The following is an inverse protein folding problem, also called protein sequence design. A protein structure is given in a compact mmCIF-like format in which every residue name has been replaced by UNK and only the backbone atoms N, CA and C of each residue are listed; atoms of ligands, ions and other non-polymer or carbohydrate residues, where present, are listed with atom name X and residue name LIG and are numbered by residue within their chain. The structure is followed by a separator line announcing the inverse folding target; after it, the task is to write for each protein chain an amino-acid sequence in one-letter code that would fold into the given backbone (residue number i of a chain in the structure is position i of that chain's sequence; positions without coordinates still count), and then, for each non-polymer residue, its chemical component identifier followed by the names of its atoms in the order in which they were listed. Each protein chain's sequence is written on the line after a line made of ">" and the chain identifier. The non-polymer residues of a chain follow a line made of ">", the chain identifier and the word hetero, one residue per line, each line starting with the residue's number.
data_IF_441479587746
#
_entry.id   IF_441479587746
#
_cell.length_a   1.000
_cell.length_b   1.000
_cell.length_c   1.000
_cell.angle_alpha   90.00
_cell.angle_beta   90.00
_cell.angle_gamma   90.00
#
_symmetry.space_group_name_H-M   'P 1'
#
loop_
_entity.id
_entity.type
_entity.pdbx_description
1 polymer ?
#
# COMPACT_ATOMS: atom_id res chain seq x y z
N UNK A 1 -11.21 10.32 12.97
CA UNK A 1 -10.64 10.60 11.77
C UNK A 1 -9.91 12.07 11.74
N UNK A 2 -8.55 11.48 11.87
CA UNK A 2 -7.76 12.97 11.13
C UNK A 2 -8.31 13.91 10.16
N UNK A 3 -8.68 15.24 9.88
CA UNK A 3 -9.09 15.46 9.51
C UNK A 3 -8.15 15.90 7.60
N UNK A 4 -7.44 15.83 8.08
CA UNK A 4 -6.49 15.39 6.86
C UNK A 4 -6.39 14.39 5.95
N UNK A 5 -7.23 13.45 6.68
CA UNK A 5 -7.48 12.23 5.86
C UNK A 5 -8.47 12.05 5.02
N UNK A 6 -9.56 12.81 5.48
CA UNK A 6 -10.77 13.31 5.33
C UNK A 6 -11.70 14.40 4.56
N UNK A 7 -10.21 14.44 3.50
CA UNK A 7 -10.44 15.53 2.28
C UNK A 7 -10.05 14.80 1.09
N UNK A 8 -10.08 16.11 0.27
CA UNK A 8 -9.45 15.19 -1.62
C UNK A 8 -11.45 15.25 -2.27
N UNK A 9 -10.94 14.89 -3.70
CA UNK A 9 -12.02 14.39 -4.68
C UNK A 9 -12.88 13.53 -4.01
N UNK A 10 -12.70 12.42 -3.13
CA UNK A 10 -13.84 11.66 -2.51
C UNK A 10 -14.48 11.85 -1.61
N UNK A 11 -14.24 13.18 -0.92
CA UNK A 11 -15.02 13.27 0.44
C UNK A 11 -16.06 14.75 -0.06
N UNK A 12 -15.38 15.60 -0.99
CA UNK A 12 -15.34 16.50 -1.47
C UNK A 12 -16.55 16.90 -2.92
N UNK A 13 -16.37 15.96 -3.60
CA UNK A 13 -17.43 16.32 -4.78
C UNK A 13 -17.98 15.22 -5.08
N UNK A 14 -17.95 14.02 -4.48
CA UNK A 14 -18.67 12.84 -4.27
C UNK A 14 -18.63 12.25 -2.88
N UNK A 15 -20.60 11.67 -3.03
CA UNK A 15 -20.88 11.20 -1.92
C UNK A 15 -19.90 9.68 -1.25
N UNK A 16 -19.34 9.46 -1.84
CA UNK A 16 -18.65 8.09 -1.94
C UNK A 16 -17.68 7.91 -0.34
N UNK A 17 -16.91 9.06 -0.48
CA UNK A 17 -15.79 8.64 0.50
C UNK A 17 -17.05 9.10 2.16
N UNK A 18 -18.19 9.57 1.78
CA UNK A 18 -18.54 9.81 3.45
C UNK A 18 -19.45 8.54 3.31
N UNK A 19 -20.03 7.58 2.22
CA UNK A 19 -20.42 6.24 2.67
C UNK A 19 -19.16 5.47 3.34
N UNK A 20 -18.02 5.21 3.08
CA UNK A 20 -17.32 5.06 3.17
C UNK A 20 -17.01 5.35 5.13
N UNK A 21 -16.71 6.57 4.99
CA UNK A 21 -16.46 6.93 6.57
C UNK A 21 -17.61 6.27 7.41
N UNK A 22 -18.78 6.66 7.12
CA UNK A 22 -19.80 5.63 7.88
C UNK A 22 -19.97 4.38 8.32
N UNK A 23 -19.25 3.54 7.12
CA UNK A 23 -19.04 2.00 7.46
C UNK A 23 -18.24 1.99 8.21
N UNK A 24 -16.52 2.30 7.56
CA UNK A 24 -15.51 2.38 8.43
C UNK A 24 -15.62 2.84 10.27
N UNK A 25 -16.09 3.75 10.03
CA UNK A 25 -16.58 4.44 11.61
C UNK A 25 -16.89 3.18 12.51
N UNK A 26 -18.06 2.71 12.07
CA UNK A 26 -19.10 1.38 12.80
C UNK A 26 -17.77 0.41 13.06
N UNK A 27 -17.05 -0.44 12.41
CA UNK A 27 -15.77 -0.34 12.61
C UNK A 27 -14.56 -0.84 13.15
N UNK A 28 -14.04 0.69 13.11
CA UNK A 28 -13.02 1.23 13.44
C UNK A 28 -12.89 1.61 15.02
N UNK A 29 -14.40 2.39 15.50
CA UNK A 29 -15.06 3.44 16.21
C UNK A 29 -15.48 2.25 17.85
N UNK A 30 -16.59 1.44 16.40
CA UNK A 30 -17.53 1.10 17.83
C UNK A 30 -16.55 -0.79 17.97
N UNK A 31 -16.54 -1.18 17.01
CA UNK A 31 -16.11 -3.18 17.10
C UNK A 31 -14.30 -2.95 17.18
N UNK A 32 -13.37 -1.55 17.19
CA UNK A 32 -12.58 -1.76 17.12
C UNK A 32 -11.52 -2.22 16.17
N UNK A 33 -11.78 -2.59 15.45
CA UNK A 33 -11.28 -2.88 14.03
C UNK A 33 -9.80 -1.66 13.56
N UNK A 34 -8.91 -2.04 13.56
CA UNK A 34 -7.62 -1.22 12.69
C UNK A 34 -8.24 0.18 14.07
N UNK A 35 -8.41 0.09 15.24
CA UNK A 35 -8.44 1.57 16.10
C UNK A 35 -7.41 2.30 16.10
N UNK A 36 -5.85 2.05 16.08
CA UNK A 36 -5.01 2.53 15.82
C UNK A 36 -5.00 3.58 14.72
N UNK A 37 -5.42 3.45 13.66
CA UNK A 37 -5.09 4.17 12.63
C UNK A 37 -6.39 5.25 12.66
N UNK A 38 -5.05 6.56 12.17
CA UNK A 38 -6.05 7.77 12.29
C UNK A 38 -6.70 8.22 11.07
N UNK A 39 -6.28 7.42 9.88
CA UNK A 39 -7.56 7.34 8.66
C UNK A 39 -8.33 6.27 8.60
N UNK A 40 -9.42 6.18 7.90
CA UNK A 40 -10.61 5.43 7.06
C UNK A 40 -9.80 4.36 6.45
N UNK A 41 -9.99 2.83 7.15
CA UNK A 41 -9.29 2.12 6.38
C UNK A 41 -10.48 0.83 6.15
N UNK A 42 -10.46 -0.33 5.72
CA UNK A 42 -11.37 -1.82 5.38
C UNK A 42 -11.17 -2.30 6.57
N UNK A 43 -12.07 -2.96 7.12
CA UNK A 43 -11.89 -3.53 8.23
C UNK A 43 -11.16 -5.06 7.72
N UNK A 44 -11.78 -5.37 6.60
CA UNK A 44 -10.68 -6.68 6.09
C UNK A 44 -9.29 -6.41 5.67
N UNK A 45 -8.47 -5.27 6.30
CA UNK A 45 -7.42 -4.56 5.37
C UNK A 45 -6.33 -4.40 7.11
N UNK A 46 -5.43 -4.71 6.95
CA UNK A 46 -4.25 -4.63 7.91
C UNK A 46 -3.17 -4.00 7.90
N UNK A 47 -2.67 -3.14 8.69
CA UNK A 47 -1.87 -1.91 8.82
C UNK A 47 -1.41 -2.15 9.97
N UNK A 48 -0.16 -2.84 10.10
CA UNK A 48 1.16 -2.74 11.54
C UNK A 48 1.02 -1.15 11.95
N UNK A 49 1.72 -0.36 11.98
CA UNK A 49 1.93 0.78 12.18
C UNK A 49 1.99 2.16 10.94
N UNK A 50 0.79 2.31 11.41
CA UNK A 50 0.35 4.01 10.62
C UNK A 50 1.49 5.16 10.80
N UNK A 51 2.50 5.49 11.76
CA UNK A 51 3.44 6.35 11.58
C UNK A 51 4.32 6.15 10.67
N UNK A 52 4.59 4.69 10.40
CA UNK A 52 5.90 4.76 9.44
C UNK A 52 5.05 3.87 7.98
N UNK A 53 3.98 4.76 7.86
CA UNK A 53 3.24 4.59 6.10
C UNK A 53 3.09 6.16 5.70
N UNK A 54 3.60 6.61 4.63
CA UNK A 54 3.99 7.83 4.39
C UNK A 54 3.81 7.78 2.60
N UNK A 55 2.08 8.51 2.63
CA UNK A 55 1.50 9.15 1.45
C UNK A 55 1.24 10.13 1.40
N UNK A 56 0.37 10.66 0.17
CA UNK A 56 -0.42 11.55 0.33
C UNK A 56 -2.01 11.08 0.52
N UNK A 57 -2.14 12.72 1.86
CA UNK A 57 -3.42 11.87 2.20
C UNK A 57 -4.97 11.87 1.50
N UNK A 58 -4.65 12.81 0.08
CA UNK A 58 -5.60 13.07 -0.82
C UNK A 58 -6.17 11.46 -1.57
N UNK A 59 -4.66 10.48 -1.37
CA UNK A 59 -5.06 9.33 -2.76
C UNK A 59 -5.25 8.49 -0.87
N UNK A 60 -5.77 8.37 0.04
CA UNK A 60 -5.99 7.27 0.88
C UNK A 60 -7.66 6.24 0.18
N UNK A 61 -7.73 6.73 -0.84
CA UNK A 61 -8.74 6.10 -1.27
C UNK A 61 -8.24 4.60 -1.34
N UNK A 62 -6.76 4.06 -1.31
CA UNK A 62 -6.50 2.40 -1.41
C UNK A 62 -6.78 1.57 -0.24
N UNK A 63 -7.10 2.85 0.60
CA UNK A 63 -7.37 2.19 1.90
C UNK A 63 -8.55 1.39 2.04
N UNK A 64 -9.90 1.60 1.00
CA UNK A 64 -10.97 1.34 1.13
C UNK A 64 -10.83 -0.39 0.51
N UNK A 65 -9.90 -0.18 -0.39
CA UNK A 65 -9.88 -2.06 -0.29
C UNK A 65 -9.81 -3.06 0.53
N UNK A 66 -10.12 -4.02 0.19
CA UNK A 66 -10.35 -5.25 1.09
C UNK A 66 -8.38 -6.25 0.74
N UNK A 67 -8.54 -6.81 1.84
CA UNK A 67 -7.74 -7.41 2.03
C UNK A 67 -6.23 -7.12 1.84
N UNK A 68 -6.05 -5.66 2.22
CA UNK A 68 -4.72 -5.38 1.34
C UNK A 68 -4.03 -6.04 3.03
N UNK A 69 -2.64 -5.66 3.05
CA UNK A 69 -1.59 -5.94 4.04
C UNK A 69 -0.69 -4.81 4.00
N UNK A 70 -0.25 -4.49 4.91
CA UNK A 70 0.84 -3.59 5.11
C UNK A 70 1.40 -3.28 6.46
N UNK A 71 2.39 -3.99 6.22
CA UNK A 71 3.66 -4.70 7.40
C UNK A 71 4.86 -4.25 7.41
N UNK A 72 4.72 -3.45 8.28
CA UNK A 72 5.88 -2.44 8.26
C UNK A 72 6.43 -2.21 9.97
N UNK A 73 6.18 -3.65 10.46
CA UNK A 73 6.47 -3.98 11.73
C UNK A 73 8.16 -3.23 12.17
N UNK A 74 8.64 -3.31 13.16
CA UNK A 74 10.72 -3.33 13.57
C UNK A 74 10.78 -2.35 13.33
N UNK A 75 9.88 -1.06 12.86
CA UNK A 75 10.09 0.64 12.33
C UNK A 75 10.41 0.47 10.83
N UNK A 76 9.85 -0.70 10.13
CA UNK A 76 9.95 -0.50 8.59
C UNK A 76 9.41 0.82 7.98
N UNK A 77 9.44 1.17 6.96
CA UNK A 77 9.02 1.87 6.16
C UNK A 77 8.39 2.04 5.22
N UNK A 78 7.12 2.49 4.98
CA UNK A 78 6.53 2.38 3.59
C UNK A 78 6.41 4.19 3.32
N UNK A 79 6.78 4.01 2.07
CA UNK A 79 6.95 5.49 1.42
C UNK A 79 5.78 5.23 -0.12
N UNK A 80 4.85 5.85 -0.57
CA UNK A 80 3.66 5.72 -1.37
C UNK A 80 3.86 7.01 -2.04
N UNK A 81 4.13 7.73 -3.84
CA UNK A 81 4.00 8.51 -4.00
C UNK A 81 2.55 9.05 -4.52
N UNK A 82 2.39 10.22 -4.65
CA UNK A 82 1.11 10.65 -5.43
C UNK A 82 0.58 9.87 -6.15
N UNK A 83 -0.56 9.87 -6.62
CA UNK A 83 -1.38 9.68 -7.43
C UNK A 83 -1.49 8.06 -8.11
N UNK A 84 -0.54 7.28 -6.81
CA UNK A 84 -0.45 6.15 -6.98
C UNK A 84 -2.05 4.90 -6.71
N UNK A 85 -1.89 3.90 -6.92
CA UNK A 85 -3.26 3.12 -6.92
C UNK A 85 -2.20 1.88 -6.25
N UNK A 86 -3.60 1.47 -5.23
CA UNK A 86 -2.80 -0.14 -4.80
C UNK A 86 -4.67 -0.65 -4.94
N UNK A 87 -4.39 -1.21 -5.66
CA UNK A 87 -5.46 -2.70 -5.91
C UNK A 87 -5.85 -3.86 -4.55
N UNK A 88 -7.27 -3.98 -4.95
CA UNK A 88 -7.77 -5.27 -3.30
C UNK A 88 -6.16 -6.19 -3.32
N UNK A 89 -6.41 -6.70 -2.26
CA UNK A 89 -5.50 -8.23 -1.62
C UNK A 89 -4.00 -7.77 -2.08
N UNK A 90 -3.89 -6.32 -2.00
CA UNK A 90 -2.26 -6.02 -2.21
C UNK A 90 -1.53 -6.22 -0.83
N UNK A 91 -0.13 -6.91 -0.75
CA UNK A 91 0.54 -6.57 0.20
C UNK A 91 2.15 -5.92 0.28
N UNK A 92 2.12 -5.21 0.97
CA UNK A 92 3.43 -4.69 1.12
C UNK A 92 3.92 -4.85 2.59
N UNK A 93 5.68 -5.40 2.49
CA UNK A 93 6.09 -5.99 3.43
C UNK A 93 7.55 -5.34 3.44
N UNK A 94 7.76 -4.71 4.57
CA UNK A 94 9.44 -4.27 5.02
C UNK A 94 10.05 -5.51 5.80
N UNK A 95 9.81 -6.68 6.57
CA UNK A 95 10.62 -7.46 6.82
C UNK A 95 10.25 -8.69 6.66
N UNK A 96 11.22 -9.84 6.82
CA UNK A 96 10.79 -11.17 6.96
C UNK A 96 11.20 -11.76 7.84
N UNK A 97 10.75 -13.04 7.99
CA UNK A 97 11.12 -13.54 9.37
C UNK A 97 12.86 -14.46 8.61
N UNK A 98 13.34 -14.84 9.98
CA UNK A 98 14.69 -15.19 9.78
C UNK A 98 14.77 -16.67 9.54
N UNK A 99 15.20 -16.91 8.08
CA UNK A 99 14.89 -18.41 7.74
C UNK A 99 15.95 -19.63 8.76
N UNK A 100 16.46 -19.39 9.44
CA UNK A 100 17.01 -19.89 10.28
C UNK A 100 16.48 -20.11 11.53
N UNK A 101 15.62 -19.11 12.15
CA UNK A 101 15.26 -18.99 13.56
C UNK A 101 13.84 -18.15 12.92
N UNK A 102 12.43 -18.90 12.62
CA UNK A 102 11.46 -18.17 11.53
C UNK A 102 10.73 -17.69 13.55
N UNK A 103 10.90 -17.75 14.55
CA UNK A 103 10.80 -16.49 15.67
C UNK A 103 11.14 -15.68 15.82
N UNK A 104 12.25 -15.40 14.76
CA UNK A 104 13.01 -13.80 14.93
C UNK A 104 12.49 -13.26 13.13
N UNK A 105 12.59 -11.91 13.72
CA UNK A 105 12.74 -11.19 11.94
C UNK A 105 13.82 -10.99 11.84
N UNK A 106 14.36 -10.65 10.44
CA UNK A 106 15.15 -9.64 9.92
C UNK A 106 15.13 -8.89 10.24
N UNK A 107 16.21 -7.56 9.61
CA UNK A 107 16.55 -6.37 10.19
C UNK A 107 15.62 -5.83 8.81
N UNK A 108 14.62 -4.73 9.33
CA UNK A 108 13.52 -4.13 8.63
C UNK A 108 14.20 -3.32 7.32
N UNK A 109 13.58 -3.36 6.05
CA UNK A 109 14.04 -2.61 5.03
C UNK A 109 12.84 -1.86 3.87
N UNK A 110 13.26 -0.69 3.79
CA UNK A 110 12.37 0.28 3.61
C UNK A 110 11.78 -0.32 2.06
N UNK A 111 10.51 -0.21 2.13
CA UNK A 111 9.52 0.24 0.38
C UNK A 111 9.55 1.36 0.22
N UNK A 112 9.70 1.75 -1.10
CA UNK A 112 9.41 2.52 -1.72
C UNK A 112 8.69 2.51 -3.01
N UNK A 113 7.60 3.09 -3.43
CA UNK A 113 6.69 3.23 -4.74
C UNK A 113 6.49 4.65 -4.76
N UNK A 114 6.63 4.92 -5.96
CA UNK A 114 7.30 6.19 -6.56
C UNK A 114 5.53 7.05 -7.11
N UNK A 115 5.68 7.69 -7.79
CA UNK A 115 4.24 9.05 -8.14
C UNK A 115 3.78 7.95 -9.42
N UNK A 116 2.44 7.72 -9.57
CA UNK A 116 1.41 7.52 -10.44
C UNK A 116 1.79 6.24 -10.74
N UNK A 117 2.00 5.19 -10.01
CA UNK A 117 2.18 3.93 -9.85
C UNK A 117 1.09 3.07 -10.22
N UNK A 118 0.87 1.75 -10.78
CA UNK A 118 -0.38 1.25 -10.38
C UNK A 118 -0.17 -0.38 -9.94
N UNK A 119 -0.17 -0.48 -8.89
CA UNK A 119 -0.08 -1.69 -7.93
C UNK A 119 -1.39 -3.20 -8.38
N UNK A 120 -1.14 -3.77 -9.28
CA UNK A 120 -2.57 -4.69 -9.68
C UNK A 120 -3.00 -5.73 -8.46
N UNK A 121 -3.72 -6.17 -8.17
CA UNK A 121 -4.34 -7.24 -7.39
C UNK A 121 -3.56 -8.40 -7.06
N UNK A 122 -3.88 -8.99 -6.12
CA UNK A 122 -3.10 -9.75 -5.58
C UNK A 122 -1.80 -9.76 -5.67
N UNK A 123 -1.09 -8.84 -5.67
CA UNK A 123 0.37 -8.59 -6.08
C UNK A 123 1.02 -8.72 -4.14
N UNK A 124 2.55 -8.76 -4.23
CA UNK A 124 3.45 -8.64 -3.03
C UNK A 124 4.36 -8.06 -3.42
N UNK A 125 4.99 -7.12 -2.68
CA UNK A 125 5.66 -5.95 -2.77
C UNK A 125 6.68 -6.44 -1.79
N UNK A 126 8.23 -7.26 -1.74
CA UNK A 126 8.87 -7.04 -0.58
C UNK A 126 9.84 -6.27 -0.01
N UNK A 127 10.27 -6.71 1.14
CA UNK A 127 11.21 -6.00 1.82
C UNK A 127 12.24 -5.37 0.80
N UNK A 128 13.00 -4.15 1.10
CA UNK A 128 13.41 -3.22 0.25
C UNK A 128 13.08 -2.98 -1.09
N UNK A 129 12.31 -3.32 -1.55
CA UNK A 129 11.72 -2.59 -2.91
C UNK A 129 12.04 -0.87 -3.41
N UNK A 130 12.36 -0.82 -4.34
CA UNK A 130 12.21 0.55 -4.76
C UNK A 130 11.61 0.46 -6.11
N UNK A 131 10.46 0.87 -6.11
CA UNK A 131 9.67 1.21 -7.42
C UNK A 131 9.68 2.86 -7.75
N UNK A 132 10.39 3.06 -9.15
CA UNK A 132 10.44 4.36 -9.77
C UNK A 132 9.15 4.99 -10.00
N UNK A 133 8.95 5.97 -10.43
CA UNK A 133 7.18 6.74 -10.87
C UNK A 133 6.87 5.66 -12.23
N UNK A 134 5.82 5.85 -12.28
CA UNK A 134 5.10 5.23 -13.67
C UNK A 134 4.88 3.99 -13.49
N UNK A 135 5.11 3.20 -12.27
CA UNK A 135 6.00 1.79 -12.52
C UNK A 135 4.17 1.30 -12.59
N UNK A 136 3.88 -0.25 -13.13
CA UNK A 136 2.91 -0.71 -13.49
C UNK A 136 3.58 -2.48 -12.57
N UNK A 137 2.55 -2.49 -12.16
CA UNK A 137 2.89 -3.91 -11.13
C UNK A 137 1.72 -4.82 -11.44
N UNK A 138 1.71 -5.82 -12.45
CA UNK A 138 0.97 -6.59 -13.24
C UNK A 138 0.22 -7.65 -12.00
N UNK A 139 -1.39 -7.94 -11.57
CA UNK A 139 -1.62 -8.76 -11.09
C UNK A 139 -1.53 -9.97 -10.79
N UNK A 140 -0.90 -10.63 -9.13
CA UNK A 140 -0.50 -11.72 -9.04
C UNK A 140 1.03 -11.52 -9.21
N UNK A 141 1.95 -10.37 -9.19
CA UNK A 141 3.32 -10.08 -9.28
C UNK A 141 3.76 -10.32 -8.18
N UNK A 142 5.01 -11.33 -7.50
CA UNK A 142 5.92 -11.12 -6.70
C UNK A 142 7.14 -10.38 -7.00
N UNK A 143 7.18 -9.35 -6.42
CA UNK A 143 8.53 -8.15 -6.37
C UNK A 143 8.95 -8.09 -5.26
N UNK A 144 10.24 -9.09 -5.94
CA UNK A 144 11.50 -9.26 -5.15
C UNK A 144 12.49 -7.98 -5.28
N UNK A 145 12.59 -7.52 -6.53
CA UNK A 145 13.77 -6.63 -6.69
C UNK A 145 13.40 -5.38 -7.25
N UNK A 146 13.91 -4.32 -6.95
CA UNK A 146 13.91 -2.92 -7.23
C UNK A 146 13.84 -2.52 -9.23
N UNK A 147 12.96 -1.74 -9.14
CA UNK A 147 12.75 -0.86 -10.59
C UNK A 147 12.45 0.83 -10.66
N UNK A 148 13.81 0.78 -9.90
CA UNK A 148 14.28 2.79 -9.38
C UNK A 148 13.91 3.38 -11.08
N UNK A 149 14.21 3.16 -12.32
CA UNK A 149 13.65 3.50 -13.18
C UNK A 149 12.37 3.94 -13.92
N UNK A 150 11.06 3.47 -13.10
CA UNK A 150 10.00 3.56 -13.25
C UNK A 150 9.88 3.16 -15.10
N UNK A 151 8.68 4.36 -15.07
CA UNK A 151 8.14 3.81 -16.39
C UNK A 151 7.92 2.44 -17.11
N UNK A 152 7.31 1.60 -16.62
CA UNK A 152 7.54 0.29 -17.11
C UNK A 152 6.12 -0.58 -16.79
N UNK A 153 6.31 -1.45 -17.15
CA UNK A 153 5.06 -2.69 -16.63
C UNK A 153 5.98 -3.23 -15.85
N UNK A 154 6.00 -4.28 -14.84
CA UNK A 154 6.79 -5.60 -14.20
C UNK A 154 5.46 -6.62 -13.91
N UNK A 155 5.69 -8.04 -14.00
CA UNK A 155 4.82 -8.93 -13.20
C UNK A 155 5.64 -10.36 -13.39
N UNK A 156 5.04 -11.54 -12.74
CA UNK A 156 5.41 -12.86 -12.64
C UNK A 156 5.62 -12.91 -11.39
N UNK A 157 6.03 -14.05 -11.17
CA UNK A 157 6.70 -14.60 -9.71
C UNK A 157 8.02 -15.38 -9.83
N UNK A 158 8.84 -14.79 -9.83
CA UNK A 158 9.24 -13.12 -9.23
C UNK A 158 9.33 -13.01 -10.75
N UNK A 159 8.64 -11.36 -9.89
CA UNK A 159 8.48 -10.24 -10.95
C UNK A 159 9.44 -9.96 -11.76
N UNK A 160 9.46 -9.51 -13.19
CA UNK A 160 10.53 -9.29 -14.16
C UNK A 160 10.22 -8.06 -15.05
N UNK A 161 10.72 -7.33 -15.83
CA UNK A 161 10.23 -6.40 -16.95
C UNK A 161 9.61 -7.06 -17.84
N UNK A 162 8.50 -6.85 -18.32
CA UNK A 162 7.36 -6.87 -19.36
C UNK A 162 7.76 -6.07 -20.30
N UNK A 163 7.45 -5.01 -20.26
CA UNK A 163 8.25 -3.72 -21.12
C UNK A 163 8.40 -2.22 -20.39
N UNK A 164 9.01 -1.63 -20.97
CA UNK A 164 8.90 -0.12 -20.70
C UNK A 164 7.85 0.49 -21.39
N UNK A 165 7.42 1.85 -20.64
CA UNK A 165 6.40 2.69 -21.31
C UNK A 165 6.85 3.33 -22.03
N UNK A 166 6.43 3.73 -23.32
CA UNK A 166 6.74 5.61 -23.92
C UNK A 166 6.22 6.23 -23.60
N UNK A 167 6.84 7.82 -23.12
CA UNK A 167 5.93 8.35 -22.77
C UNK A 167 5.46 9.29 -24.11
N UNK A 168 4.25 9.73 -23.97
CA UNK A 168 3.06 9.97 -25.01
C UNK A 168 3.50 11.54 -24.97
#
# INVERSE_FOLDING_TARGET
>A
YNKKYIRGFNYQESFIGWRWIFKTFFFQKILGYNKHIPWPVSPSSAVDDPNNIFFNPDDAVFFMHFGCYFSNTNGGKIYIGKGTFIAPNTGIITTNHDPYNVSEHLEPKNVFIGEKCWIGMNSMIMPGVNLGNNTIVAAGAVVTKSFPNGNCVIGGNPAKLIKNLKHK
#
